data_IF_445450812443
#
_entry.id   IF_445450812443
#
_cell.length_a   1.000
_cell.length_b   1.000
_cell.length_c   1.000
_cell.angle_alpha   90.00
_cell.angle_beta   90.00
_cell.angle_gamma   90.00
#
_symmetry.space_group_name_H-M   'P 1'
#
loop_
_entity.id
_entity.type
_entity.pdbx_description
1 polymer ?
#
# COMPACT_ATOMS: atom_id res chain seq x y z
N UNK A 1 -0.46 -23.87 1.50
CA UNK A 1 0.19 -23.74 2.67
C UNK A 1 1.53 -23.07 2.43
N UNK A 2 2.08 -22.61 1.34
CA UNK A 2 2.81 -21.42 0.85
C UNK A 2 2.39 -20.06 1.58
N UNK A 3 1.48 -20.06 0.49
CA UNK A 3 0.35 -18.76 0.26
C UNK A 3 0.08 -18.37 1.65
N UNK A 4 -0.19 -19.26 3.04
CA UNK A 4 -0.42 -18.56 3.69
C UNK A 4 0.93 -18.49 5.21
N UNK A 5 1.98 -18.59 4.94
CA UNK A 5 3.02 -18.89 5.52
C UNK A 5 3.46 -17.06 5.36
N UNK A 6 3.61 -16.68 3.31
CA UNK A 6 4.02 -16.08 2.68
C UNK A 6 3.34 -14.84 2.73
N UNK A 7 1.74 -14.70 3.67
CA UNK A 7 1.14 -13.65 4.24
C UNK A 7 1.24 -13.00 5.14
N UNK A 8 2.07 -13.99 6.03
CA UNK A 8 2.76 -14.01 7.64
C UNK A 8 4.27 -13.52 7.88
N UNK A 9 5.00 -13.22 6.81
CA UNK A 9 6.22 -12.83 6.75
C UNK A 9 7.03 -13.83 6.76
N UNK A 10 6.93 -15.33 7.09
CA UNK A 10 7.98 -16.37 7.28
C UNK A 10 8.03 -16.95 6.16
N UNK A 11 9.06 -15.87 5.27
CA UNK A 11 9.81 -15.88 3.83
C UNK A 11 11.09 -17.04 3.97
N UNK A 12 11.45 -17.51 5.18
CA UNK A 12 12.65 -18.18 5.59
C UNK A 12 11.80 -19.75 5.63
N UNK A 13 10.59 -20.01 6.54
CA UNK A 13 10.08 -21.23 6.50
C UNK A 13 9.34 -21.64 4.69
N UNK A 14 9.58 -20.72 4.20
CA UNK A 14 8.72 -20.73 2.51
C UNK A 14 9.70 -21.01 1.49
N UNK A 15 10.88 -20.54 1.92
CA UNK A 15 12.29 -20.60 0.87
C UNK A 15 12.82 -22.23 1.49
N UNK A 16 12.50 -22.64 2.83
CA UNK A 16 13.28 -23.80 3.34
C UNK A 16 11.92 -24.93 2.38
N UNK A 17 10.83 -24.47 2.43
CA UNK A 17 10.22 -25.55 1.73
C UNK A 17 10.64 -25.92 0.46
N UNK A 18 10.58 -24.73 -0.35
CA UNK A 18 11.17 -24.62 -1.89
C UNK A 18 12.51 -25.09 -2.44
N UNK A 19 13.25 -25.23 -1.01
CA UNK A 19 14.32 -26.26 -1.75
C UNK A 19 14.22 -27.56 -1.16
N UNK A 20 13.44 -28.06 0.01
CA UNK A 20 13.13 -29.18 -0.08
C UNK A 20 11.85 -30.10 -1.29
N UNK A 21 11.47 -28.92 -1.59
CA UNK A 21 10.28 -29.51 -2.73
C UNK A 21 10.54 -30.73 -3.46
N UNK A 22 11.65 -30.73 -4.52
CA UNK A 22 12.00 -31.75 -4.86
C UNK A 22 12.53 -32.84 -4.30
N UNK A 23 13.04 -33.03 -3.06
CA UNK A 23 13.54 -34.10 -2.38
C UNK A 23 12.29 -34.95 -1.88
N UNK A 24 11.49 -33.80 -1.34
CA UNK A 24 9.51 -34.29 -0.84
C UNK A 24 9.16 -35.25 -2.90
N UNK A 25 9.16 -34.62 -3.71
CA UNK A 25 8.88 -35.47 -5.06
C UNK A 25 7.75 -34.47 -5.68
N UNK A 26 7.63 -33.40 -5.04
CA UNK A 26 7.18 -32.14 -5.92
C UNK A 26 7.65 -31.03 -6.64
N UNK A 27 7.38 -31.18 -7.98
CA UNK A 27 7.84 -29.89 -8.20
C UNK A 27 7.50 -28.32 -8.66
N UNK A 28 8.30 -27.62 -8.16
CA UNK A 28 7.39 -26.23 -8.33
C UNK A 28 7.04 -26.00 -9.74
N UNK A 29 6.01 -24.73 -9.12
CA UNK A 29 5.02 -24.72 -10.81
C UNK A 29 4.86 -22.70 -10.51
N UNK A 30 4.41 -22.28 -11.48
CA UNK A 30 3.51 -20.86 -11.53
C UNK A 30 3.38 -20.41 -9.86
N UNK A 31 2.44 -21.29 -9.80
CA UNK A 31 1.63 -20.87 -8.33
C UNK A 31 2.35 -20.83 -6.91
N UNK A 32 3.67 -21.73 -6.73
CA UNK A 32 4.89 -21.85 -5.99
C UNK A 32 5.94 -20.63 -5.97
N UNK A 33 6.44 -20.14 -7.31
CA UNK A 33 6.81 -19.19 -7.53
C UNK A 33 6.03 -17.52 -7.32
N UNK A 34 4.56 -17.95 -7.20
CA UNK A 34 4.48 -16.83 -7.15
C UNK A 34 4.12 -16.24 -5.60
N UNK A 35 3.92 -17.33 -4.80
CA UNK A 35 3.89 -17.50 -3.80
C UNK A 35 5.17 -17.05 -2.81
N UNK A 36 6.33 -17.75 -3.28
CA UNK A 36 7.22 -17.47 -2.34
C UNK A 36 7.67 -15.78 -2.85
N UNK A 37 7.94 -15.28 -4.49
CA UNK A 37 8.20 -14.20 -4.65
C UNK A 37 6.91 -12.87 -3.59
N UNK A 38 6.12 -13.34 -3.03
CA UNK A 38 5.27 -12.43 -2.59
C UNK A 38 5.68 -12.55 -1.14
N UNK A 39 6.46 -13.49 -0.56
CA UNK A 39 7.01 -14.19 0.97
C UNK A 39 8.39 -13.21 0.52
N UNK A 40 9.45 -13.37 -0.18
CA UNK A 40 10.16 -11.92 -0.18
C UNK A 40 9.86 -10.87 -0.20
N UNK A 41 8.70 -10.75 -0.42
CA UNK A 41 8.35 -8.93 -0.63
C UNK A 41 7.74 -8.58 0.68
N UNK A 42 7.24 -9.76 1.25
CA UNK A 42 7.01 -9.40 3.15
C UNK A 42 8.16 -9.22 3.65
N UNK A 43 9.05 -9.85 3.45
CA UNK A 43 10.14 -9.89 4.23
C UNK A 43 11.16 -9.19 4.02
N UNK A 44 11.34 -8.75 2.72
CA UNK A 44 12.55 -8.08 2.79
C UNK A 44 13.34 -8.38 2.30
N UNK A 45 13.37 -9.71 1.63
CA UNK A 45 14.40 -10.56 1.20
C UNK A 45 14.64 -10.10 -0.30
N UNK A 46 15.19 -9.00 -0.80
CA UNK A 46 15.25 -8.54 -2.34
C UNK A 46 16.33 -9.56 -3.14
N UNK A 47 17.24 -9.78 -2.22
CA UNK A 47 18.69 -10.65 -2.82
C UNK A 47 17.67 -12.12 -3.56
N UNK A 48 17.23 -12.52 -2.57
CA UNK A 48 16.98 -13.71 -2.50
C UNK A 48 15.88 -13.64 -3.92
N UNK A 49 14.92 -12.91 -3.57
CA UNK A 49 13.61 -12.82 -4.67
C UNK A 49 13.79 -12.50 -5.98
N UNK A 50 15.12 -11.86 -6.58
CA UNK A 50 15.63 -11.52 -7.54
C UNK A 50 16.20 -13.38 -8.19
N UNK A 51 16.87 -13.96 -6.87
CA UNK A 51 17.29 -15.04 -7.21
C UNK A 51 16.41 -16.27 -7.68
N UNK A 52 15.66 -16.02 -6.49
CA UNK A 52 14.15 -16.97 -6.96
C UNK A 52 13.38 -16.35 -8.46
N UNK A 53 13.38 -15.34 -8.99
CA UNK A 53 12.39 -15.30 -10.01
C UNK A 53 13.74 -15.42 -11.17
N UNK A 54 14.99 -15.59 -11.31
CA UNK A 54 16.11 -16.23 -12.10
C UNK A 54 15.79 -17.52 -11.91
N UNK A 55 15.74 -18.11 -11.10
CA UNK A 55 15.86 -19.45 -11.44
C UNK A 55 14.70 -20.26 -12.13
N UNK A 56 13.49 -19.54 -11.76
CA UNK A 56 11.99 -19.31 -12.30
C UNK A 56 12.39 -19.81 -13.66
N UNK A 57 12.71 -18.84 -14.05
CA UNK A 57 13.21 -18.21 -15.73
C UNK A 57 14.45 -19.44 -16.24
N UNK A 58 15.37 -19.47 -15.69
CA UNK A 58 16.69 -19.69 -16.65
C UNK A 58 16.34 -21.60 -15.88
N UNK A 59 15.81 -22.01 -14.63
CA UNK A 59 16.79 -23.11 -14.38
C UNK A 59 14.89 -24.20 -14.49
N UNK A 60 13.74 -23.27 -13.98
CA UNK A 60 12.41 -23.96 -14.09
C UNK A 60 11.77 -23.93 -15.52
N UNK A 61 12.71 -22.80 -16.23
CA UNK A 61 12.23 -22.86 -17.74
C UNK A 61 10.65 -22.05 -17.63
N UNK A 62 9.88 -21.38 -16.59
CA UNK A 62 8.94 -20.57 -16.37
C UNK A 62 8.40 -19.28 -16.83
N UNK A 63 7.74 -18.92 -17.97
CA UNK A 63 7.18 -17.81 -18.58
C UNK A 63 6.85 -17.05 -17.51
N UNK A 64 7.91 -15.82 -17.03
CA UNK A 64 6.98 -14.74 -16.19
C UNK A 64 5.67 -14.37 -16.69
N UNK A 65 4.28 -14.13 -15.83
CA UNK A 65 2.98 -14.09 -15.72
C UNK A 65 3.28 -12.62 -15.05
N UNK A 66 2.05 -11.90 -15.00
CA UNK A 66 2.02 -10.64 -15.05
C UNK A 66 1.84 -11.25 -13.08
N UNK A 67 1.38 -12.20 -12.29
CA UNK A 67 1.44 -12.03 -11.39
C UNK A 67 2.82 -12.36 -10.32
N UNK A 68 3.74 -12.96 -11.27
CA UNK A 68 5.45 -12.97 -11.10
C UNK A 68 5.64 -11.91 -10.99
N UNK A 69 5.39 -11.62 -12.00
CA UNK A 69 5.77 -9.54 -12.09
C UNK A 69 5.39 -8.67 -11.25
N UNK A 70 4.15 -8.46 -10.81
CA UNK A 70 3.58 -7.79 -10.13
C UNK A 70 4.11 -8.04 -8.77
N UNK A 71 4.60 -9.68 -7.66
CA UNK A 71 4.93 -9.71 -6.65
C UNK A 71 7.26 -8.71 -7.23
N UNK A 72 7.08 -9.08 -8.45
CA UNK A 72 8.97 -8.54 -8.36
C UNK A 72 8.93 -7.03 -8.18
N UNK A 73 7.71 -5.80 -8.87
CA UNK A 73 7.65 -4.71 -8.78
C UNK A 73 7.40 -4.49 -7.49
N UNK A 74 6.05 -4.90 -6.55
CA UNK A 74 6.00 -4.87 -5.32
C UNK A 74 6.96 -5.13 -4.07
N UNK A 75 8.23 -6.15 -4.35
CA UNK A 75 9.41 -6.40 -3.53
C UNK A 75 10.37 -5.18 -3.85
N UNK A 76 10.79 -4.62 -4.90
CA UNK A 76 11.59 -4.08 -5.59
C UNK A 76 11.12 -2.83 -4.78
N UNK A 77 9.85 -2.10 -5.20
CA UNK A 77 9.30 -1.11 -4.39
C UNK A 77 9.09 -0.60 -3.25
N UNK A 78 8.66 -1.76 -2.48
CA UNK A 78 8.63 -1.96 -1.43
C UNK A 78 9.40 -1.21 -0.28
N UNK A 79 10.60 -1.98 -1.04
CA UNK A 79 12.05 -1.30 -0.43
C UNK A 79 12.98 -1.21 -0.56
N UNK A 80 12.72 0.21 -1.79
CA UNK A 80 13.27 1.52 -2.08
C UNK A 80 14.12 1.40 -3.36
N UNK A 81 14.07 -0.05 -3.77
CA UNK A 81 14.66 0.01 -5.08
C UNK A 81 13.14 0.27 -6.04
N UNK A 82 13.13 1.74 -6.35
CA UNK A 82 12.40 2.24 -7.15
C UNK A 82 12.61 2.64 -8.40
N UNK A 83 13.87 2.81 -9.10
CA UNK A 83 14.78 3.01 -10.26
C UNK A 83 14.61 1.48 -10.70
N UNK A 84 15.43 0.23 -10.56
CA UNK A 84 15.08 -1.13 -10.72
C UNK A 84 13.79 -1.50 -10.97
N UNK A 85 12.69 -1.56 -10.23
CA UNK A 85 11.15 -1.55 -10.10
C UNK A 85 10.65 -0.64 -11.54
N UNK A 86 11.51 0.44 -11.85
CA UNK A 86 10.41 0.89 -12.83
C UNK A 86 11.38 0.58 -13.98
N UNK A 87 12.51 0.14 -14.09
CA UNK A 87 13.21 -0.55 -15.03
C UNK A 87 12.59 -2.12 -15.28
N UNK A 88 12.10 -2.68 -14.58
CA UNK A 88 11.32 -4.17 -14.47
C UNK A 88 10.05 -3.76 -15.54
N UNK A 89 9.34 -2.93 -14.68
CA UNK A 89 8.14 -2.45 -15.71
C UNK A 89 8.17 -1.87 -16.82
N UNK A 90 9.19 -1.71 -17.46
CA UNK A 90 9.90 -1.34 -19.03
C UNK A 90 10.09 -2.99 -19.70
N UNK A 91 10.91 -3.49 -18.74
CA UNK A 91 11.85 -4.58 -19.92
C UNK A 91 10.98 -5.78 -19.58
N UNK A 92 9.94 -5.80 -19.15
CA UNK A 92 8.38 -6.75 -19.42
C UNK A 92 7.39 -6.73 -19.59
N UNK A 93 7.27 -5.19 -20.52
CA UNK A 93 6.27 -4.56 -21.23
C UNK A 93 4.91 -4.14 -20.28
N UNK A 94 5.10 -4.28 -19.14
CA UNK A 94 3.75 -4.24 -17.90
C UNK A 94 3.18 -2.36 -17.78
N UNK A 95 3.39 -1.60 -18.76
CA UNK A 95 2.72 -0.76 -18.71
C UNK A 95 1.12 0.02 -19.12
N UNK A 96 0.61 -1.24 -19.32
CA UNK A 96 -1.09 -1.49 -19.43
C UNK A 96 -1.62 -1.80 -18.25
N UNK A 97 -0.99 -2.52 -17.28
CA UNK A 97 -1.41 -2.93 -16.15
C UNK A 97 -1.78 -2.03 -15.20
N UNK A 98 -2.78 -1.25 -14.79
CA UNK A 98 -3.10 -0.13 -13.42
C UNK A 98 -2.45 -0.96 -11.92
N UNK A 99 -2.54 -1.89 -12.28
CA UNK A 99 -2.47 -2.86 -10.42
C UNK A 99 -0.64 -2.82 -10.04
N UNK A 100 0.19 -2.60 -11.61
CA UNK A 100 1.47 -2.56 -11.36
C UNK A 100 1.98 -0.80 -11.12
N UNK A 101 1.23 0.22 -11.39
CA UNK A 101 1.50 1.61 -11.07
C UNK A 101 0.93 1.80 -9.91
N UNK A 102 -0.47 1.26 -9.44
CA UNK A 102 -0.97 1.88 -7.98
C UNK A 102 0.03 0.84 -7.26
N UNK A 103 0.72 0.04 -7.26
CA UNK A 103 1.87 -0.66 -6.26
C UNK A 103 2.97 0.19 -6.35
N UNK A 104 3.60 0.32 -7.66
CA UNK A 104 4.99 1.49 -7.47
C UNK A 104 4.75 2.94 -7.23
N UNK A 105 3.15 3.55 -6.85
CA UNK A 105 2.59 4.79 -6.74
C UNK A 105 2.81 4.84 -5.33
N UNK A 106 2.36 3.83 -4.85
CA UNK A 106 2.17 3.32 -3.13
C UNK A 106 4.07 3.27 -2.67
N UNK A 107 4.82 2.72 -3.10
CA UNK A 107 6.30 2.97 -2.93
C UNK A 107 6.83 4.10 -3.06
N UNK A 108 6.34 5.12 -3.84
CA UNK A 108 7.16 6.42 -4.53
C UNK A 108 6.46 6.90 -3.63
N UNK A 109 5.36 7.39 -2.61
CA UNK A 109 4.90 7.77 -1.55
C UNK A 109 5.64 7.27 -0.09
N UNK A 110 5.96 6.45 -0.21
CA UNK A 110 6.83 5.53 0.97
C UNK A 110 7.86 6.78 1.09
N UNK A 111 8.44 6.19 -0.27
CA UNK A 111 10.29 6.78 0.21
C UNK A 111 10.66 8.30 -0.10
N UNK A 112 9.35 8.88 -0.50
CA UNK A 112 9.20 10.25 -1.23
C UNK A 112 9.61 10.68 -2.74
N UNK A 113 10.01 9.47 -3.09
CA UNK A 113 10.54 9.68 -4.77
C UNK A 113 9.44 10.66 -5.45
N UNK A 114 9.26 12.06 -5.63
CA UNK A 114 8.55 12.47 -6.16
C UNK A 114 7.88 12.90 -7.45
N UNK A 115 10.02 12.81 -8.19
CA UNK A 115 9.41 12.22 -9.38
C UNK A 115 9.01 11.18 -10.16
N UNK A 116 9.44 9.83 -9.63
CA UNK A 116 8.62 8.96 -9.78
C UNK A 116 7.73 8.55 -9.45
N UNK A 117 6.69 8.93 -8.27
CA UNK A 117 5.65 8.77 -7.89
C UNK A 117 4.45 9.63 -8.50
N UNK A 118 4.89 11.25 -9.47
CA UNK A 118 4.21 11.51 -10.48
C UNK A 118 4.04 10.78 -11.73
N UNK A 119 4.96 10.07 -12.18
CA UNK A 119 5.19 9.65 -13.69
C UNK A 119 4.01 8.23 -13.13
N UNK A 120 4.17 7.23 -12.17
CA UNK A 120 3.24 6.37 -11.85
C UNK A 120 1.68 7.14 -11.35
N UNK A 121 1.92 8.24 -10.88
CA UNK A 121 0.18 8.51 -10.92
C UNK A 121 -0.28 8.94 -12.03
N UNK A 122 0.25 9.37 -12.89
CA UNK A 122 0.08 10.19 -14.29
C UNK A 122 -0.27 8.68 -15.10
N UNK A 123 0.10 7.71 -15.33
CA UNK A 123 0.28 6.31 -15.71
C UNK A 123 -1.14 5.68 -15.61
N UNK A 124 -1.15 5.77 -13.82
CA UNK A 124 -3.06 5.36 -13.38
C UNK A 124 -3.60 6.00 -13.38
N UNK A 125 -3.64 7.38 -13.71
CA UNK A 125 -4.92 8.10 -14.35
C UNK A 125 -5.26 7.82 -15.68
N UNK A 126 -4.22 7.70 -16.25
CA UNK A 126 -4.22 7.71 -17.61
C UNK A 126 -4.98 6.64 -18.36
N UNK A 127 -4.53 5.12 -17.31
CA UNK A 127 -5.49 3.93 -17.44
C UNK A 127 -7.07 3.71 -16.84
N UNK A 128 -6.99 4.60 -15.54
CA UNK A 128 -8.22 4.35 -14.70
C UNK A 128 -8.54 5.85 -14.05
N UNK A 129 -9.05 6.63 -14.91
CA UNK A 129 -9.16 7.65 -14.95
C UNK A 129 -10.53 8.05 -13.66
N UNK A 130 -11.21 7.28 -13.50
CA UNK A 130 -12.36 7.50 -12.69
C UNK A 130 -11.80 6.90 -11.00
N UNK A 131 -10.13 6.10 -11.00
CA UNK A 131 -9.46 5.94 -9.86
C UNK A 131 -9.48 7.24 -8.55
N UNK A 132 -9.95 7.27 -7.73
CA UNK A 132 -9.68 8.42 -7.25
C UNK A 132 -8.17 8.16 -6.07
N UNK A 133 -7.74 7.13 -6.03
CA UNK A 133 -6.80 6.63 -5.00
C UNK A 133 -4.90 7.52 -5.99
N UNK A 134 -4.98 7.36 -7.13
CA UNK A 134 -3.78 8.38 -7.95
C UNK A 134 -3.63 9.32 -7.52
N UNK A 135 -4.84 10.21 -7.35
CA UNK A 135 -4.93 11.53 -7.27
C UNK A 135 -4.58 11.60 -5.80
N UNK A 136 -5.07 10.87 -4.88
CA UNK A 136 -4.89 11.25 -3.28
C UNK A 136 -3.58 11.22 -3.31
N UNK A 137 -2.60 9.95 -3.38
CA UNK A 137 -1.10 9.56 -3.41
C UNK A 137 -0.41 10.72 -3.83
N UNK A 138 -0.65 11.34 -5.17
CA UNK A 138 0.15 11.87 -6.01
C UNK A 138 0.16 13.80 -5.07
N UNK A 139 -1.27 13.78 -4.06
CA UNK A 139 -1.81 15.14 -3.56
C UNK A 139 -0.83 14.84 -2.71
N UNK A 140 -0.86 13.59 -1.82
CA UNK A 140 -0.05 13.31 -0.36
C UNK A 140 1.53 13.91 -0.80
N UNK A 141 2.45 13.41 -1.91
CA UNK A 141 3.34 13.55 -2.32
C UNK A 141 3.96 14.86 -2.23
N UNK A 142 3.27 15.62 -3.38
CA UNK A 142 3.15 16.98 -3.10
C UNK A 142 3.13 17.67 -2.30
N UNK A 143 2.21 17.38 -0.87
CA UNK A 143 2.10 17.86 0.26
C UNK A 143 3.17 17.96 1.04
N UNK A 144 3.93 16.66 0.71
CA UNK A 144 4.84 16.27 2.03
C UNK A 144 6.07 17.13 1.31
N UNK A 145 5.84 17.74 -0.08
CA UNK A 145 7.46 18.30 -0.52
C UNK A 145 6.89 19.94 -0.49
N UNK A 146 5.55 20.12 0.04
CA UNK A 146 5.04 21.60 0.05
C UNK A 146 4.76 22.39 -1.05
N UNK A 147 4.66 21.56 -2.25
CA UNK A 147 4.07 21.94 -3.46
C UNK A 147 2.50 22.06 -3.51
N UNK A 148 2.19 22.94 -2.72
CA UNK A 148 0.38 23.11 -2.42
C UNK A 148 -0.45 23.67 -3.82
N UNK A 149 0.70 24.18 -4.83
CA UNK A 149 -0.38 24.55 -6.17
C UNK A 149 -0.43 23.15 -6.69
N UNK A 150 0.43 22.04 -6.98
CA UNK A 150 0.19 21.07 -7.96
C UNK A 150 -0.89 20.16 -6.49
N UNK A 151 -1.10 20.55 -5.34
CA UNK A 151 -2.11 19.63 -4.79
C UNK A 151 -3.87 20.69 -4.95
N UNK A 152 -3.49 21.62 -4.87
CA UNK A 152 -4.89 22.36 -5.46
C UNK A 152 -5.30 21.64 -6.88
N UNK A 153 -4.41 22.16 -7.82
CA UNK A 153 -4.39 21.27 -9.99
C UNK A 153 -5.02 20.35 -10.02
N UNK A 154 -4.71 19.48 -8.63
CA UNK A 154 -4.70 17.88 -8.49
C UNK A 154 -6.52 18.04 -8.29
N UNK A 155 -6.73 18.59 -6.93
CA UNK A 155 -8.29 18.62 -6.56
C UNK A 155 -9.00 19.40 -7.53
N UNK A 156 -8.82 20.31 -8.64
CA UNK A 156 -9.68 20.66 -9.26
C UNK A 156 -9.60 19.95 -10.51
N UNK A 157 -8.56 19.08 -10.75
CA UNK A 157 -8.81 18.04 -11.73
C UNK A 157 -9.80 16.64 -11.50
N UNK A 158 -9.37 16.48 -10.18
CA UNK A 158 -10.84 15.66 -10.03
C UNK A 158 -12.03 15.96 -9.75
N UNK A 159 -12.36 17.21 -9.53
CA UNK A 159 -13.65 17.69 -9.84
C UNK A 159 -13.97 17.64 -10.89
N UNK A 160 -13.21 18.43 -12.07
CA UNK A 160 -13.45 18.25 -13.46
C UNK A 160 -13.59 16.59 -13.73
N UNK A 161 -12.94 15.78 -13.45
CA UNK A 161 -13.21 14.57 -14.23
C UNK A 161 -14.50 14.04 -13.43
N UNK A 162 -15.30 14.55 -12.36
CA UNK A 162 -15.85 14.15 -11.46
C UNK A 162 -15.88 12.56 -10.36
N UNK A 163 -14.24 12.56 -10.31
CA UNK A 163 -13.41 11.95 -9.26
C UNK A 163 -13.98 11.86 -7.69
N UNK A 164 -14.60 11.01 -7.34
CA UNK A 164 -15.03 11.15 -5.99
C UNK A 164 -14.39 10.04 -5.21
N UNK A 165 -13.56 11.03 -4.10
CA UNK A 165 -12.80 9.63 -2.83
C UNK A 165 -13.99 9.86 -2.23
N UNK A 166 -13.88 8.16 -2.33
CA UNK A 166 -14.79 7.52 -1.04
C UNK A 166 -14.41 7.72 0.60
N UNK A 167 -14.98 8.35 1.19
CA UNK A 167 -14.28 8.41 2.51
C UNK A 167 -14.11 7.55 2.93
N UNK A 168 -13.33 7.30 4.11
CA UNK A 168 -12.89 6.40 4.74
C UNK A 168 -13.78 5.63 5.63
N UNK A 169 -14.69 4.90 6.13
CA UNK A 169 -15.38 4.41 6.59
C UNK A 169 -14.85 3.12 7.95
N UNK A 170 -15.37 3.48 9.09
CA UNK A 170 -14.76 2.44 10.46
C UNK A 170 -16.69 2.32 10.69
N UNK A 171 -16.44 0.85 11.10
CA UNK A 171 -17.97 0.17 11.70
C UNK A 171 -17.91 -0.51 13.04
N UNK A 172 -18.57 -0.36 13.97
CA UNK A 172 -18.52 -1.27 15.24
C UNK A 172 -19.85 -2.01 15.10
N UNK A 173 -20.13 -3.01 15.46
CA UNK A 173 -21.20 -4.05 15.83
C UNK A 173 -21.63 -4.36 17.44
N UNK A 174 -22.38 -3.77 17.67
CA UNK A 174 -23.19 -4.12 19.61
C UNK A 174 -23.79 -4.99 19.16
N UNK A 175 -24.16 -6.13 19.92
CA UNK A 175 -25.31 -7.06 20.14
C UNK A 175 -25.44 -7.37 18.28
N UNK A 176 -27.18 -7.00 18.31
CA UNK A 176 -27.62 -6.97 16.74
C UNK A 176 -27.23 -5.25 16.11
N UNK A 177 -26.68 -4.07 16.58
CA UNK A 177 -26.57 -2.73 15.96
C UNK A 177 -25.13 -2.84 15.52
N UNK A 178 -25.39 -2.35 14.11
CA UNK A 178 -24.20 -2.07 13.83
C UNK A 178 -23.88 -0.41 13.31
N UNK A 179 -22.90 0.45 13.93
CA UNK A 179 -22.89 1.99 13.86
C UNK A 179 -21.91 1.96 12.71
N UNK A 180 -22.42 2.91 11.86
CA UNK A 180 -21.17 3.40 10.92
C UNK A 180 -20.54 4.31 11.33
N UNK A 181 -18.85 5.00 11.38
CA UNK A 181 -18.41 6.21 11.08
C UNK A 181 -17.85 6.66 9.71
N UNK A 182 -18.56 8.14 9.62
CA UNK A 182 -17.79 7.74 7.93
C UNK A 182 -16.68 9.16 8.32
N UNK A 183 -15.76 9.14 7.70
CA UNK A 183 -14.41 10.43 7.99
C UNK A 183 -15.45 11.70 7.51
N UNK A 184 -15.15 12.61 8.03
CA UNK A 184 -15.66 13.98 7.85
C UNK A 184 -17.17 14.22 8.03
N UNK A 185 -17.72 13.08 8.39
CA UNK A 185 -19.01 12.82 9.19
C UNK A 185 -19.63 13.52 10.28
N UNK A 186 -19.94 14.31 10.74
CA UNK A 186 -20.52 14.71 12.58
C UNK A 186 -21.19 14.40 12.95
N UNK A 187 -22.23 13.97 11.82
CA UNK A 187 -23.79 13.39 12.45
C UNK A 187 -24.13 11.86 12.44
N UNK A 188 -23.32 11.68 13.94
CA UNK A 188 -23.94 10.46 14.83
C UNK A 188 -24.92 10.88 15.38
N UNK A 189 -25.89 9.51 14.96
CA UNK A 189 -27.00 9.90 16.13
C UNK A 189 -26.30 9.75 18.16
N UNK A 190 -25.11 9.26 18.24
CA UNK A 190 -24.69 9.02 19.47
C UNK A 190 -23.17 10.45 19.44
N UNK A 191 -23.68 10.67 18.37
CA UNK A 191 -21.79 11.85 18.34
C UNK A 191 -21.67 12.57 19.49
N UNK A 192 -22.58 13.01 21.12
CA UNK A 192 -22.25 13.65 22.14
C UNK A 192 -21.89 13.09 22.93
N UNK A 193 -22.38 11.34 22.91
CA UNK A 193 -22.26 10.70 23.90
C UNK A 193 -20.69 9.95 23.72
N UNK A 194 -20.55 9.94 22.54
CA UNK A 194 -19.21 9.77 22.30
C UNK A 194 -17.67 10.59 22.21
N UNK A 195 -18.26 11.67 22.22
CA UNK A 195 -17.56 12.74 22.05
C UNK A 195 -17.15 13.23 23.68
N UNK A 196 -17.90 12.76 24.78
CA UNK A 196 -18.05 12.90 26.25
C UNK A 196 -17.17 11.81 26.94
N UNK A 197 -17.36 10.55 26.65
CA UNK A 197 -16.48 9.53 26.96
C UNK A 197 -15.36 9.70 26.35
N UNK A 198 -14.76 10.29 25.50
CA UNK A 198 -13.59 10.10 25.00
C UNK A 198 -12.97 11.60 25.42
N UNK A 199 -13.69 12.57 25.93
CA UNK A 199 -13.06 13.41 27.15
C UNK A 199 -12.70 12.82 28.15
N UNK A 200 -14.00 11.78 28.70
CA UNK A 200 -13.75 11.67 29.75
C UNK A 200 -12.74 10.30 30.02
N UNK A 201 -12.03 9.59 29.23
CA UNK A 201 -11.13 9.22 28.85
C UNK A 201 -9.86 9.45 28.54
N UNK A 202 -9.55 10.99 27.88
CA UNK A 202 -8.32 11.76 27.59
C UNK A 202 -8.23 12.27 28.81
N UNK A 203 -9.00 13.05 29.83
CA UNK A 203 -8.86 13.16 31.22
C UNK A 203 -7.93 12.19 32.15
N UNK A 204 -8.25 10.71 32.23
CA UNK A 204 -8.38 9.54 33.18
C UNK A 204 -6.34 9.26 32.30
N UNK A 205 -6.32 9.33 31.27
CA UNK A 205 -4.73 9.13 30.31
C UNK A 205 -4.20 10.38 31.22
N UNK A 206 -4.66 11.85 31.01
CA UNK A 206 -3.68 12.57 31.36
C UNK A 206 -3.30 12.45 33.19
N UNK A 207 -4.14 12.32 34.09
CA UNK A 207 -4.16 11.44 35.46
C UNK A 207 -3.72 10.63 35.80
N UNK A 208 -3.57 9.44 34.60
CA UNK A 208 -2.36 8.09 34.70
C UNK A 208 -1.01 8.10 34.06
N UNK A 209 -1.11 9.12 33.12
CA UNK A 209 0.12 9.72 32.65
C UNK A 209 0.88 10.74 33.39
N UNK A 210 1.74 10.93 34.53
CA UNK A 210 2.21 11.99 34.49
C UNK A 210 3.30 12.33 34.15
N UNK A 211 3.22 12.72 32.52
CA UNK A 211 4.02 13.02 31.34
C UNK A 211 3.65 14.30 30.88
N UNK A 212 4.28 15.76 31.40
CA UNK A 212 3.93 16.85 31.07
C UNK A 212 4.94 17.19 29.97
N UNK A 213 4.75 16.09 28.74
CA UNK A 213 4.86 16.40 27.32
C UNK A 213 4.58 15.64 26.37
N UNK A 214 3.51 15.91 25.03
CA UNK A 214 2.97 15.82 24.24
C UNK A 214 1.66 16.08 23.97
N UNK A 215 2.04 17.16 22.69
CA UNK A 215 0.42 17.45 22.12
C UNK A 215 -0.35 18.72 23.19
N UNK A 216 0.58 19.67 22.49
CA UNK A 216 -0.29 20.74 22.30
C UNK A 216 -0.69 20.87 20.57
N UNK A 217 -2.17 20.57 20.96
CA UNK A 217 -3.20 20.50 19.59
C UNK A 217 -3.92 21.31 19.87
N UNK A 218 -3.82 22.92 20.17
CA UNK A 218 -4.88 23.99 20.20
C UNK A 218 -4.49 24.63 18.98
N UNK A 219 -4.32 24.87 17.78
CA UNK A 219 -4.64 25.58 16.65
C UNK A 219 -5.01 25.25 15.80
N UNK A 220 -5.96 24.57 15.47
CA UNK A 220 -7.03 24.97 14.64
C UNK A 220 -8.43 24.77 14.75
N UNK A 221 -8.64 26.12 15.15
CA UNK A 221 -10.07 27.08 14.98
C UNK A 221 -9.90 28.24 15.56
N UNK A 222 -9.11 29.09 14.41
CA UNK A 222 -9.48 30.07 14.36
C UNK A 222 -8.85 30.53 12.75
N UNK A 223 -9.44 30.31 11.89
CA UNK A 223 -9.15 31.17 9.81
C UNK A 223 -9.74 30.39 9.24
#
# INVERSE_FOLDING_TARGET
MLGGYAQNGYAYEVLELFFNMNSYGFHPDEFTFTSILSACSHAGMVSEGRQIFNLMVNQYEIQPRIDHCACMVDLLGRWGFLEEAEEFISTFNLESDAKIWATMLGACRTHGDEGRGQRAAEKLIELEPQNSSPYVLLSNIHAASGNWDEVRSLRRSMKEKGVKKLPGCSWITVGQTTSFFVAGEISHSRAGDIGSALRDLMALMKDLCDIDSFYNVEDLSSG
#
